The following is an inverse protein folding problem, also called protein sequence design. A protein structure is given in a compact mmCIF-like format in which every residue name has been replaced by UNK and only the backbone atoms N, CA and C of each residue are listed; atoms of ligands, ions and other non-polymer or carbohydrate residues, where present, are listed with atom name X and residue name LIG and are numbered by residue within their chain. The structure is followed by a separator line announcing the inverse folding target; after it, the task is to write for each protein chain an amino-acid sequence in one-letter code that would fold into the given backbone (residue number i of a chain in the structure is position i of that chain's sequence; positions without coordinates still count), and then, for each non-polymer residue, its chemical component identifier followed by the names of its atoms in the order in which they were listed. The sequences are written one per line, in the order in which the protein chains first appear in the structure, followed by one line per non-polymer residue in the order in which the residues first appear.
data_IF_175394894877
#
_entry.id   IF_175394894877
#
_cell.length_a   1.000
_cell.length_b   1.000
_cell.length_c   1.000
_cell.angle_alpha   90.00
_cell.angle_beta   90.00
_cell.angle_gamma   90.00
#
_symmetry.space_group_name_H-M   'P 1'
#
loop_
_entity.id
_entity.type
_entity.pdbx_description
1 polymer ?
#
# COMPACT_ATOMS: atom_id res chain seq x y z
N UNK A 1 -6.04 14.96 -1.32
CA UNK A 1 -6.89 14.07 -1.32
C UNK A 1 -6.52 13.30 -2.69
N UNK A 2 -6.08 11.56 -2.26
CA UNK A 2 -5.66 10.90 -3.33
C UNK A 2 -6.77 9.51 -3.69
N UNK A 3 -7.09 9.00 -4.60
CA UNK A 3 -8.34 8.27 -4.83
C UNK A 3 -8.17 6.86 -5.87
N UNK A 4 -8.05 5.81 -5.29
CA UNK A 4 -7.70 4.65 -6.39
C UNK A 4 -9.11 3.80 -6.81
N UNK A 5 -9.43 3.19 -7.26
CA UNK A 5 -10.68 1.78 -7.45
C UNK A 5 -10.14 0.87 -8.84
N UNK A 6 -9.96 -0.19 -8.29
CA UNK A 6 -9.86 -1.03 -8.90
C UNK A 6 -11.25 -2.37 -9.24
N UNK A 7 -11.71 -2.19 -10.34
CA UNK A 7 -13.27 -3.13 -10.51
C UNK A 7 -12.55 -4.48 -11.64
N UNK A 8 -12.99 -5.66 -11.11
CA UNK A 8 -12.90 -6.89 -11.63
C UNK A 8 -14.17 -7.03 -11.62
N UNK A 9 -14.57 -7.72 -13.28
CA UNK A 9 -15.95 -8.26 -13.48
C UNK A 9 -15.98 -9.69 -13.91
N UNK A 10 -16.95 -10.53 -13.62
CA UNK A 10 -17.30 -11.93 -14.18
C UNK A 10 -19.14 -11.92 -14.06
N UNK A 11 -19.07 -13.35 -14.75
CA UNK A 11 -20.62 -13.30 -14.89
C UNK A 11 -21.64 -13.42 -13.59
N UNK A 12 -22.25 -12.60 -13.78
CA UNK A 12 -23.14 -13.04 -12.76
C UNK A 12 -22.37 -11.68 -11.20
N UNK A 13 -21.08 -11.01 -11.59
CA UNK A 13 -20.47 -10.84 -9.73
C UNK A 13 -19.98 -9.74 -10.55
N UNK A 14 -18.92 -8.89 -9.50
CA UNK A 14 -18.18 -7.70 -9.71
C UNK A 14 -17.58 -7.50 -8.28
N UNK A 15 -16.51 -7.12 -8.40
CA UNK A 15 -15.42 -6.41 -7.21
C UNK A 15 -14.89 -5.62 -7.31
N UNK A 16 -15.17 -4.72 -5.89
CA UNK A 16 -14.65 -3.42 -6.22
C UNK A 16 -13.40 -3.20 -5.31
N UNK A 17 -12.45 -2.94 -5.52
CA UNK A 17 -11.30 -2.28 -4.66
C UNK A 17 -10.91 -0.83 -4.67
N UNK A 18 -11.42 -0.30 -3.44
CA UNK A 18 -11.38 1.11 -3.52
C UNK A 18 -10.35 1.60 -2.08
N UNK A 19 -9.45 2.59 -2.65
CA UNK A 19 -8.70 3.47 -1.58
C UNK A 19 -8.83 4.59 -1.68
N UNK A 20 -9.03 5.48 -0.78
CA UNK A 20 -9.18 7.05 -0.20
C UNK A 20 -8.25 7.15 0.78
N UNK A 21 -6.82 7.98 -0.11
CA UNK A 21 -6.33 8.87 1.04
C UNK A 21 -7.12 10.20 1.34
N UNK A 22 -7.69 10.45 2.39
CA UNK A 22 -7.98 11.51 3.27
C UNK A 22 -6.70 12.83 3.33
N UNK A 23 -6.00 11.92 4.18
CA UNK A 23 -4.53 13.12 4.51
C UNK A 23 -3.56 12.75 4.59
N UNK A 24 -2.60 12.95 4.29
CA UNK A 24 -1.16 12.30 4.43
C UNK A 24 -0.76 11.66 5.34
N UNK A 25 -1.15 11.86 7.09
CA UNK A 25 -0.54 11.24 7.94
C UNK A 25 -1.37 9.32 7.71
N UNK A 26 -2.57 8.98 6.67
CA UNK A 26 -2.44 7.69 5.79
C UNK A 26 -1.23 7.34 6.04
N UNK A 27 -0.02 7.91 5.04
CA UNK A 27 1.37 7.53 4.68
C UNK A 27 2.08 7.38 6.06
N UNK A 28 1.96 8.10 7.46
CA UNK A 28 3.31 7.51 8.56
C UNK A 28 3.11 6.05 8.88
N UNK A 29 2.28 5.36 8.67
CA UNK A 29 2.60 3.77 9.51
C UNK A 29 3.81 3.23 8.28
N UNK A 30 3.56 3.45 7.04
CA UNK A 30 4.37 2.65 5.94
C UNK A 30 5.67 3.31 6.28
N UNK A 31 5.85 4.96 6.33
CA UNK A 31 7.03 5.79 6.51
C UNK A 31 7.56 4.72 7.84
N UNK A 32 7.20 4.71 8.63
CA UNK A 32 7.86 4.80 10.05
C UNK A 32 8.59 2.84 10.17
N UNK A 33 7.58 2.13 9.05
CA UNK A 33 8.15 0.99 9.31
C UNK A 33 9.37 0.42 8.01
N UNK A 34 9.15 1.56 7.04
CA UNK A 34 10.54 1.18 6.16
C UNK A 34 11.64 2.25 6.55
N UNK A 35 11.24 3.26 7.93
CA UNK A 35 12.61 3.28 8.49
C UNK A 35 13.37 2.26 9.32
N UNK A 36 12.25 1.37 9.89
CA UNK A 36 12.76 0.97 11.10
C UNK A 36 13.36 -0.54 10.10
N UNK A 37 13.28 -0.66 8.78
CA UNK A 37 13.20 -1.85 7.82
C UNK A 37 14.49 -1.42 7.48
N UNK A 38 14.78 -0.17 7.19
CA UNK A 38 16.22 0.47 6.29
C UNK A 38 17.38 0.16 7.47
N UNK A 39 16.86 0.74 8.85
CA UNK A 39 18.14 -0.02 9.93
C UNK A 39 19.14 -1.03 9.92
N UNK A 40 18.42 -2.21 9.60
CA UNK A 40 18.86 -3.20 9.33
C UNK A 40 18.89 -3.92 8.01
N UNK A 41 18.64 -3.95 7.10
CA UNK A 41 18.47 -4.12 5.81
C UNK A 41 19.28 -3.15 4.81
N UNK A 42 20.08 -3.28 4.15
CA UNK A 42 21.00 -2.13 3.13
C UNK A 42 20.83 -2.62 1.65
N UNK A 43 19.79 -3.80 1.49
CA UNK A 43 19.67 -4.05 0.18
C UNK A 43 18.69 -2.95 -0.54
N UNK A 44 18.61 -2.84 -1.72
CA UNK A 44 17.83 -2.18 -2.54
C UNK A 44 15.91 -2.93 -2.38
N UNK A 45 14.85 -1.95 -1.98
CA UNK A 45 13.79 -2.22 -1.85
C UNK A 45 12.78 -1.59 -2.45
N UNK A 46 12.02 -2.20 -3.29
CA UNK A 46 10.82 -1.43 -4.66
C UNK A 46 10.12 -1.58 -4.21
N UNK A 47 9.18 -0.90 -3.63
CA UNK A 47 7.64 -0.18 -3.01
C UNK A 47 7.92 -1.08 -1.73
N UNK A 48 6.69 -0.91 -0.56
CA UNK A 48 5.91 -1.12 0.58
C UNK A 48 6.03 -2.48 0.78
N UNK A 49 5.65 -3.21 -0.04
CA UNK A 49 4.64 -4.33 -0.56
C UNK A 49 6.41 -5.22 -0.33
N UNK A 50 6.76 -5.10 -0.85
CA UNK A 50 8.25 -6.27 -0.19
C UNK A 50 9.26 -6.43 1.26
N UNK A 51 8.21 -5.53 2.03
CA UNK A 51 8.27 -5.22 3.81
C UNK A 51 7.10 -5.64 4.47
N UNK A 52 6.18 -5.46 3.80
CA UNK A 52 5.27 -5.80 4.38
C UNK A 52 4.55 -7.84 4.14
N UNK A 53 4.35 -8.13 5.16
CA UNK A 53 4.15 -9.56 5.47
C UNK A 53 2.94 -9.76 4.89
N UNK A 54 2.87 -9.81 3.68
CA UNK A 54 1.40 -10.05 2.94
C UNK A 54 1.38 -11.09 1.55
#
# INVERSE_FOLDING_TARGET
MARQEVVLGGKGEMLNLSHTTLNRESYMPGLLLAIEYISNNKDFTFGLGSILDL
#
